data_IF_196415471482
#
_entry.id   IF_196415471482
#
_cell.length_a   1.000
_cell.length_b   1.000
_cell.length_c   1.000
_cell.angle_alpha   90.00
_cell.angle_beta   90.00
_cell.angle_gamma   90.00
#
_symmetry.space_group_name_H-M   'P 1'
#
loop_
_entity.id
_entity.type
_entity.pdbx_description
1 polymer ?
#
# COMPACT_ATOMS: atom_id res chain seq x y z
N UNK A 1 -1.37 5.56 14.48
CA UNK A 1 -1.05 6.90 14.54
C UNK A 1 -1.79 7.68 13.54
N UNK A 2 -2.28 8.52 14.94
CA UNK A 2 -3.71 9.26 13.84
C UNK A 2 -3.26 10.80 13.82
N UNK A 3 -3.50 11.75 12.56
CA UNK A 3 -3.40 12.40 12.20
C UNK A 3 -4.23 13.63 11.23
N UNK A 4 -4.67 14.51 12.27
CA UNK A 4 -5.65 15.72 11.63
C UNK A 4 -4.85 16.18 10.34
N UNK A 5 -5.84 16.14 9.26
CA UNK A 5 -5.15 16.78 7.98
C UNK A 5 -6.25 17.96 7.85
N UNK A 6 -5.30 18.85 8.01
CA UNK A 6 -5.81 20.23 7.55
C UNK A 6 -6.95 20.10 5.54
N UNK A 7 -8.11 20.57 5.43
CA UNK A 7 -8.34 20.45 4.14
C UNK A 7 -7.39 21.02 3.12
N UNK A 8 -7.70 20.14 2.07
CA UNK A 8 -6.55 20.14 1.09
C UNK A 8 -4.58 20.48 1.44
N UNK A 9 -4.62 20.14 2.66
CA UNK A 9 -3.32 20.17 2.90
C UNK A 9 -2.27 18.81 3.12
N UNK A 10 -1.55 18.62 2.04
CA UNK A 10 -0.74 17.13 2.45
C UNK A 10 0.48 17.08 3.25
N UNK A 11 0.20 16.23 3.84
CA UNK A 11 1.55 15.92 5.37
C UNK A 11 2.80 15.10 4.99
N UNK A 12 3.30 15.23 5.38
CA UNK A 12 4.98 14.66 5.32
C UNK A 12 5.41 13.66 6.57
N UNK A 13 5.65 12.66 6.37
CA UNK A 13 6.33 11.63 7.81
C UNK A 13 6.41 10.36 7.51
N UNK A 14 7.47 9.87 7.57
CA UNK A 14 7.35 8.39 7.37
C UNK A 14 6.79 7.60 8.63
N UNK A 15 5.99 7.36 8.84
CA UNK A 15 5.48 6.79 9.86
C UNK A 15 4.61 5.36 9.58
N UNK A 16 4.57 3.97 10.41
CA UNK A 16 3.58 3.35 9.93
C UNK A 16 4.32 1.78 9.95
N UNK A 17 3.84 0.74 10.32
CA UNK A 17 4.17 -0.43 9.97
C UNK A 17 4.70 -1.00 8.92
N UNK A 18 6.32 -1.40 8.69
CA UNK A 18 6.63 -2.26 7.37
C UNK A 18 5.88 -3.06 7.11
N UNK A 19 5.47 -3.02 5.76
CA UNK A 19 4.68 -3.78 5.18
C UNK A 19 3.60 -3.35 4.82
N UNK A 20 2.99 -2.21 5.18
CA UNK A 20 1.51 -1.98 5.22
C UNK A 20 1.68 -0.21 5.15
N UNK A 21 2.86 0.37 4.78
CA UNK A 21 3.39 2.07 4.50
C UNK A 21 2.81 2.03 3.03
N UNK A 22 2.33 2.88 2.46
CA UNK A 22 1.91 3.02 1.10
C UNK A 22 3.44 3.64 0.78
N UNK A 23 3.67 3.18 -0.99
CA UNK A 23 5.12 3.64 -1.19
C UNK A 23 4.89 5.25 -1.32
N UNK A 24 4.54 6.23 -1.05
CA UNK A 24 4.94 7.71 -1.10
C UNK A 24 5.01 7.85 0.37
N UNK A 25 4.87 6.90 1.51
CA UNK A 25 5.19 7.24 3.17
C UNK A 25 6.58 6.13 2.83
N UNK A 26 7.17 5.45 2.47
CA UNK A 26 8.11 4.73 1.96
C UNK A 26 9.28 5.59 1.57
N UNK A 27 8.79 6.23 0.20
CA UNK A 27 9.71 7.54 -0.48
C UNK A 27 9.75 8.93 0.01
N UNK A 28 9.54 9.00 1.45
CA UNK A 28 8.91 10.27 2.46
C UNK A 28 8.19 11.29 1.23
N UNK A 29 7.34 11.42 0.39
CA UNK A 29 6.45 12.52 -0.28
C UNK A 29 5.71 12.28 0.76
N UNK A 30 4.67 13.69 0.33
CA UNK A 30 3.26 14.36 0.70
C UNK A 30 2.65 13.41 0.39
N UNK A 31 1.50 13.44 1.33
CA UNK A 31 0.39 12.20 1.13
C UNK A 31 -0.88 12.71 1.76
N UNK A 32 -2.22 12.63 1.38
CA UNK A 32 -3.37 12.73 2.38
C UNK A 32 -3.89 11.34 2.38
N UNK A 33 -5.25 11.26 2.52
CA UNK A 33 -5.84 10.04 2.92
C UNK A 33 -5.70 8.72 1.84
N UNK A 34 -5.26 8.94 0.58
CA UNK A 34 -4.61 7.88 -0.36
C UNK A 34 -3.97 6.39 0.44
N UNK A 35 -2.95 6.90 1.51
CA UNK A 35 -2.20 5.74 2.21
C UNK A 35 -3.21 4.96 2.85
N UNK A 36 -4.46 5.47 3.43
CA UNK A 36 -5.39 4.30 3.87
C UNK A 36 -5.81 3.42 3.66
N UNK A 37 -6.02 3.54 2.26
CA UNK A 37 -6.89 3.01 0.53
C UNK A 37 -5.82 1.61 0.80
N UNK A 38 -4.30 1.75 0.56
CA UNK A 38 -3.08 1.38 0.44
C UNK A 38 -3.60 0.46 1.30
N UNK A 39 -3.38 0.47 2.56
CA UNK A 39 -3.22 -0.21 4.00
C UNK A 39 -4.35 -1.09 4.05
N UNK A 40 -5.58 -0.32 3.74
CA UNK A 40 -7.10 -1.19 3.58
C UNK A 40 -7.02 -2.34 2.43
N UNK A 41 -6.09 -2.38 1.39
CA UNK A 41 -5.75 -3.32 0.29
C UNK A 41 -5.03 -3.91 0.51
N UNK A 42 -3.96 -3.68 1.29
CA UNK A 42 -3.03 -4.65 2.04
C UNK A 42 -3.87 -5.60 3.39
N UNK A 43 -4.63 -5.18 4.16
CA UNK A 43 -5.67 -6.13 5.16
C UNK A 43 -6.22 -6.71 4.41
N UNK A 44 -7.28 -6.95 2.95
CA UNK A 44 -7.90 -7.59 2.52
C UNK A 44 -7.04 -8.54 1.90
N UNK A 45 -5.89 -8.18 1.45
CA UNK A 45 -5.17 -9.39 0.99
C UNK A 45 -4.75 -10.36 1.74
N UNK A 46 -4.25 -10.12 3.00
CA UNK A 46 -3.67 -10.50 4.05
C UNK A 46 -5.31 -11.30 4.33
N UNK A 47 -6.43 -10.94 4.90
CA UNK A 47 -7.69 -11.92 5.02
C UNK A 47 -7.76 -13.21 4.20
N UNK A 48 -7.28 -13.21 3.03
CA UNK A 48 -7.69 -13.91 2.08
C UNK A 48 -6.33 -14.75 1.83
N UNK A 49 -5.15 -14.19 1.57
CA UNK A 49 -4.06 -15.02 2.25
C UNK A 49 -3.36 -15.76 2.79
N UNK A 50 -3.93 -15.16 4.28
CA UNK A 50 -3.68 -15.50 5.34
C UNK A 50 -2.09 -14.71 5.82
N UNK A 51 -1.00 -13.83 4.89
CA UNK A 51 -0.07 -14.06 4.75
C UNK A 51 -0.09 -11.91 4.20
N UNK A 52 0.85 -11.19 4.88
CA UNK A 52 0.74 -9.33 4.04
C UNK A 52 1.19 -9.90 2.45
N UNK A 53 1.29 -8.80 1.65
CA UNK A 53 1.33 -9.44 0.37
C UNK A 53 3.05 -8.77 -0.10
N UNK A 54 3.85 -7.93 0.42
CA UNK A 54 5.24 -7.65 0.88
C UNK A 54 6.04 -8.49 2.04
N UNK A 55 5.47 -9.10 3.01
CA UNK A 55 6.10 -9.52 3.79
C UNK A 55 5.19 -10.81 4.30
N UNK A 56 6.26 -12.32 4.78
CA UNK A 56 5.77 -13.18 4.97
C UNK A 56 5.85 -13.72 6.35
N UNK A 57 5.04 -14.06 6.88
CA UNK A 57 4.51 -14.40 8.47
C UNK A 57 5.98 -15.02 8.55
N UNK A 58 6.64 -14.89 9.64
CA UNK A 58 7.72 -15.69 10.13
C UNK A 58 9.03 -15.05 9.22
N UNK A 59 9.22 -14.29 8.32
CA UNK A 59 10.48 -13.84 7.35
C UNK A 59 11.09 -13.14 7.97
N UNK A 60 12.65 -13.42 8.63
CA UNK A 60 13.44 -12.53 8.82
C UNK A 60 14.13 -11.59 7.77
N UNK A 61 13.36 -10.65 7.09
CA UNK A 61 13.93 -9.79 6.66
C UNK A 61 14.06 -8.67 6.66
N UNK A 62 15.63 -8.08 6.20
CA UNK A 62 15.86 -6.68 6.72
C UNK A 62 14.70 -5.83 6.03
N UNK A 63 14.27 -4.71 6.71
CA UNK A 63 13.29 -3.36 6.91
C UNK A 63 13.89 -3.22 5.26
N UNK A 64 14.58 -2.87 5.10
CA UNK A 64 15.32 -1.97 3.11
C UNK A 64 14.39 -3.10 2.43
N UNK A 65 14.67 -4.03 2.75
CA UNK A 65 13.78 -5.28 1.52
C UNK A 65 12.33 -5.13 1.21
N UNK A 66 11.78 -5.33 2.24
CA UNK A 66 10.34 -5.27 2.79
C UNK A 66 9.84 -3.80 1.75
N UNK A 67 10.43 -2.69 2.18
CA UNK A 67 10.37 -1.28 1.25
C UNK A 67 10.88 -1.55 -0.09
N UNK A 68 12.22 -2.61 -0.48
CA UNK A 68 12.13 -2.64 -1.71
C UNK A 68 10.74 -3.14 -2.62
N UNK A 69 10.65 -4.17 -1.89
CA UNK A 69 9.28 -4.40 -2.37
C UNK A 69 7.81 -3.53 -2.93
N UNK A 70 7.60 -3.46 -1.48
CA UNK A 70 6.29 -2.30 -1.83
C UNK A 70 6.61 -1.36 -2.80
N UNK A 71 8.11 -0.97 -2.74
CA UNK A 71 7.79 -0.20 -4.12
C UNK A 71 8.04 -0.65 -5.74
N UNK A 72 8.94 -1.46 -5.63
CA UNK A 72 9.28 -2.76 -6.73
C UNK A 72 8.60 -3.75 -7.41
N UNK A 73 7.91 -4.13 -6.27
CA UNK A 73 7.65 -5.51 -6.18
C UNK A 73 5.57 -5.43 -6.80
N UNK A 74 5.11 -6.38 -7.92
CA UNK A 74 3.83 -6.33 -7.83
C UNK A 74 3.36 -7.57 -6.87
N UNK A 75 2.01 -7.80 -6.43
CA UNK A 75 1.52 -8.61 -5.06
C UNK A 75 0.96 -9.68 -6.02
N UNK A 76 1.50 -10.67 -5.55
CA UNK A 76 1.17 -11.91 -6.27
C UNK A 76 -0.12 -12.91 -5.70
N UNK A 77 -0.96 -13.11 -6.25
CA UNK A 77 -2.13 -13.53 -6.32
C UNK A 77 -2.39 -15.36 -6.32
N UNK A 78 -2.54 -16.14 -5.15
CA UNK A 78 -2.63 -17.12 -5.37
C UNK A 78 -4.45 -17.50 -5.45
N UNK A 79 -4.49 -19.14 -5.59
CA UNK A 79 -5.80 -19.32 -6.22
C UNK A 79 -7.01 -19.50 -5.07
N UNK A 80 -6.32 -18.76 -4.04
CA UNK A 80 -7.84 -18.18 -2.72
C UNK A 80 -8.27 -17.06 -3.14
N UNK A 81 -7.56 -16.56 -4.12
CA UNK A 81 -8.21 -15.12 -4.54
C UNK A 81 -9.18 -15.32 -5.18
N UNK A 82 -10.99 -15.29 -5.26
CA UNK A 82 -11.52 -14.75 -6.32
C UNK A 82 -11.33 -13.68 -7.44
N UNK A 83 -11.53 -13.53 -8.30
CA UNK A 83 -12.07 -12.93 -8.95
C UNK A 83 -11.89 -11.33 -8.88
N UNK A 84 -13.25 -11.36 -8.12
CA UNK A 84 -13.95 -10.16 -7.64
C UNK A 84 -12.18 -9.60 -6.38
N UNK A 85 -11.84 -10.46 -6.24
CA UNK A 85 -10.78 -10.44 -4.53
C UNK A 85 -9.59 -9.45 -5.21
N UNK A 86 -9.66 -10.57 -6.25
CA UNK A 86 -8.04 -9.84 -7.24
C UNK A 86 -8.13 -8.40 -7.31
N UNK A 87 -9.34 -8.44 -8.35
CA UNK A 87 -9.83 -6.82 -8.37
C UNK A 87 -9.60 -5.77 -7.75
N UNK A 88 -10.58 -6.19 -6.41
CA UNK A 88 -10.43 -5.18 -5.23
C UNK A 88 -8.94 -4.93 -4.98
N UNK A 89 -8.22 -5.91 -4.92
CA UNK A 89 -7.46 -5.86 -4.02
C UNK A 89 -5.95 -4.87 -5.20
N UNK A 90 -6.24 -5.41 -6.43
CA UNK A 90 -5.75 -4.22 -7.58
C UNK A 90 -6.31 -3.20 -7.88
N UNK A 91 -7.53 -2.76 -7.67
CA UNK A 91 -8.50 -1.23 -7.29
C UNK A 91 -7.32 -0.21 -6.43
N UNK A 92 -7.34 -1.13 -4.90
CA UNK A 92 -6.97 -0.39 -4.02
C UNK A 92 -5.01 -0.05 -3.99
N UNK A 93 -4.65 -1.12 -4.58
CA UNK A 93 -3.26 -1.17 -4.85
C UNK A 93 -2.35 -0.25 -6.30
N UNK A 94 -3.36 -0.79 -7.64
CA UNK A 94 -3.02 0.09 -8.67
C UNK A 94 -3.41 1.62 -8.43
N UNK A 95 -4.51 1.72 -8.24
CA UNK A 95 -4.94 2.83 -8.05
C UNK A 95 -4.15 3.78 -7.27
N UNK A 96 -3.58 3.82 -6.68
CA UNK A 96 -2.33 4.81 -6.34
C UNK A 96 -1.30 4.45 -6.74
N UNK A 97 -0.69 3.02 -7.44
CA UNK A 97 0.56 3.10 -8.00
C UNK A 97 1.18 3.70 -9.45
N UNK A 98 -0.55 3.86 -10.08
CA UNK A 98 -0.59 4.78 -11.38
C UNK A 98 -0.92 6.25 -11.15
N UNK A 99 -1.44 6.35 -10.21
CA UNK A 99 -1.46 7.78 -9.66
C UNK A 99 -0.03 8.18 -8.92
N UNK A 100 0.59 7.45 -8.71
CA UNK A 100 2.17 8.03 -8.41
C UNK A 100 3.23 8.06 -9.31
N UNK A 101 2.87 7.02 -10.53
CA UNK A 101 4.02 6.85 -10.93
C UNK A 101 3.73 7.63 -12.49
N UNK A 102 2.68 7.61 -12.88
CA UNK A 102 1.95 8.51 -13.74
C UNK A 102 0.98 9.80 -13.63
N UNK A 103 1.58 10.26 -12.12
CA UNK A 103 1.06 11.72 -12.06
C UNK A 103 -0.65 12.01 -11.95
N UNK A 104 -1.25 11.45 -12.21
CA UNK A 104 -2.92 11.62 -13.21
C UNK A 104 -3.55 12.28 -11.56
N UNK A 105 -3.11 13.01 -10.75
CA UNK A 105 -3.58 13.79 -9.28
C UNK A 105 -5.02 14.35 -9.80
N UNK A 106 -6.44 13.49 -10.70
CA UNK A 106 -7.50 14.27 -11.20
C UNK A 106 -8.17 13.02 -11.57
N UNK A 107 -8.71 12.16 -10.68
CA UNK A 107 -10.12 11.91 -10.66
C UNK A 107 -10.43 11.37 -8.95
N UNK A 108 -10.86 12.42 -8.38
CA UNK A 108 -12.10 12.68 -7.36
C UNK A 108 -12.02 13.58 -6.45
#
# INVERSE_FOLDING_TARGET
>A
LAVELKENEPIKGRVGTVGYMAPEIVKNERYSYGVDWWGLGCLIYEMIEGKAPFRQRKEKVKREEVERRVREDQEKYSDKFSEAGRTLCRLLGYFLWLNIVEGVASVL
#
